data_IF_031599700982
#
_entry.id   IF_031599700982
#
_cell.length_a   1.000
_cell.length_b   1.000
_cell.length_c   1.000
_cell.angle_alpha   90.00
_cell.angle_beta   90.00
_cell.angle_gamma   90.00
#
_symmetry.space_group_name_H-M   'P 1'
#
loop_
_entity.id
_entity.type
_entity.pdbx_description
1 polymer ?
#
# COMPACT_ATOMS: atom_id res chain seq x y z
N UNK A 1 -40.57 48.12 -21.16
CA UNK A 1 -41.03 48.72 -19.48
C UNK A 1 -39.98 48.31 -18.61
N UNK A 2 -38.53 48.88 -18.22
CA UNK A 2 -38.00 48.32 -17.56
C UNK A 2 -37.79 49.37 -16.58
N UNK A 3 -37.65 49.04 -14.76
CA UNK A 3 -36.89 50.11 -14.07
C UNK A 3 -35.56 49.65 -13.94
N UNK A 4 -34.98 51.06 -13.62
CA UNK A 4 -33.77 51.51 -13.47
C UNK A 4 -33.24 50.87 -12.17
N UNK A 5 -32.40 50.60 -11.53
CA UNK A 5 -32.13 50.92 -9.96
C UNK A 5 -31.32 52.16 -9.96
N UNK A 6 -31.04 52.84 -9.06
CA UNK A 6 -30.20 54.27 -8.38
C UNK A 6 -29.13 53.80 -8.25
N UNK A 7 -27.79 55.30 -8.63
CA UNK A 7 -26.96 55.48 -7.83
C UNK A 7 -26.52 55.87 -6.37
N UNK A 8 -26.07 55.38 -5.63
CA UNK A 8 -25.74 56.14 -4.14
C UNK A 8 -24.13 55.48 -3.69
N UNK A 9 -23.16 56.48 -3.62
CA UNK A 9 -22.43 57.06 -3.44
C UNK A 9 -21.49 56.29 -2.54
N UNK A 10 -19.94 57.19 -2.71
CA UNK A 10 -19.00 56.54 -1.95
C UNK A 10 -18.49 57.16 -0.22
N UNK A 11 -18.25 56.15 0.42
CA UNK A 11 -17.78 56.57 1.68
C UNK A 11 -16.73 55.55 1.85
N UNK A 12 -15.11 56.26 1.67
CA UNK A 12 -14.19 55.62 1.88
C UNK A 12 -14.07 55.13 3.90
N UNK A 13 -13.43 53.76 4.09
CA UNK A 13 -12.09 53.87 4.95
C UNK A 13 -11.14 53.14 4.74
N UNK A 14 -10.04 53.51 4.92
CA UNK A 14 -8.84 53.38 5.52
C UNK A 14 -8.63 51.97 6.32
N UNK A 15 -7.74 51.41 6.04
CA UNK A 15 -7.15 50.55 7.33
C UNK A 15 -7.18 49.21 7.50
N UNK A 16 -6.61 48.51 6.71
CA UNK A 16 -5.83 47.82 8.16
C UNK A 16 -4.98 46.36 6.97
N UNK A 17 -4.29 46.46 6.12
CA UNK A 17 -3.44 45.79 5.66
C UNK A 17 -1.88 45.71 5.93
N UNK A 18 -2.02 45.01 7.23
CA UNK A 18 -0.60 44.74 7.87
C UNK A 18 -0.76 43.44 9.21
N UNK A 19 -0.58 42.58 8.34
CA UNK A 19 -0.59 41.28 8.56
C UNK A 19 -0.64 39.79 7.97
N UNK A 20 0.39 39.85 6.84
CA UNK A 20 0.55 38.69 6.36
C UNK A 20 2.33 38.51 5.76
N UNK A 21 3.19 39.26 5.74
CA UNK A 21 4.19 39.50 5.29
C UNK A 21 5.88 38.63 6.44
N UNK A 22 5.03 38.15 7.49
CA UNK A 22 5.87 37.94 8.60
C UNK A 22 6.02 36.20 8.94
N UNK A 23 5.60 35.26 8.23
CA UNK A 23 5.80 33.88 8.15
C UNK A 23 5.98 33.24 6.85
N UNK A 24 5.99 34.31 6.04
CA UNK A 24 6.71 33.87 4.97
C UNK A 24 8.62 34.22 4.77
N UNK A 25 8.75 35.61 5.03
CA UNK A 25 10.25 35.80 5.91
C UNK A 25 10.80 34.90 6.36
N UNK A 26 10.35 34.11 7.61
CA UNK A 26 11.27 33.80 8.55
C UNK A 26 11.27 31.88 8.02
N UNK A 27 10.76 31.52 6.66
CA UNK A 27 10.89 30.32 5.49
C UNK A 27 11.92 30.58 4.72
N UNK A 28 11.95 32.01 4.30
CA UNK A 28 12.98 32.14 3.08
C UNK A 28 14.90 32.64 3.35
N UNK A 29 14.45 33.03 5.28
CA UNK A 29 16.08 33.13 5.96
C UNK A 29 16.82 32.21 5.75
N UNK A 30 15.81 31.43 5.72
CA UNK A 30 16.74 29.88 6.36
C UNK A 30 17.21 29.53 4.40
N UNK A 31 16.85 29.77 3.32
CA UNK A 31 17.13 29.26 2.13
C UNK A 31 18.07 29.38 1.70
N UNK A 32 19.00 31.26 2.05
CA UNK A 32 20.25 31.32 1.49
C UNK A 32 21.32 31.02 2.32
N UNK A 33 21.63 30.18 3.25
CA UNK A 33 22.72 30.17 3.66
C UNK A 33 23.00 28.83 4.57
N UNK A 34 21.92 27.90 4.61
CA UNK A 34 22.17 26.47 5.01
C UNK A 34 21.91 25.62 3.85
N UNK A 35 23.50 25.52 3.69
CA UNK A 35 24.33 24.20 2.53
C UNK A 35 24.36 22.78 3.96
N UNK A 36 23.87 22.61 4.83
CA UNK A 36 24.46 22.04 5.48
C UNK A 36 23.41 21.45 6.99
N UNK A 37 22.55 20.75 7.64
CA UNK A 37 21.25 20.26 8.52
C UNK A 37 22.34 20.16 9.62
N UNK A 38 22.43 20.88 10.84
CA UNK A 38 23.58 20.96 12.08
C UNK A 38 22.72 19.86 12.96
N UNK A 39 23.38 18.53 13.33
CA UNK A 39 22.69 17.44 14.02
C UNK A 39 23.45 18.17 15.65
N UNK A 40 22.76 18.45 16.60
CA UNK A 40 23.47 18.12 18.34
C UNK A 40 23.26 17.13 18.81
N UNK A 41 24.28 16.98 19.83
CA UNK A 41 24.16 15.87 20.87
C UNK A 41 23.69 14.61 21.56
N UNK A 42 22.29 14.74 20.67
CA UNK A 42 21.37 13.65 21.19
C UNK A 42 21.88 12.22 20.86
N UNK A 43 22.73 12.05 19.83
CA UNK A 43 23.32 10.37 19.35
C UNK A 43 24.49 9.75 19.87
N UNK A 44 25.47 10.61 21.22
CA UNK A 44 26.25 10.14 22.13
C UNK A 44 25.38 8.64 22.72
N UNK A 45 24.06 8.85 22.98
CA UNK A 45 23.41 7.82 23.39
C UNK A 45 23.09 6.30 22.69
N UNK A 46 23.42 6.21 21.29
CA UNK A 46 23.16 5.84 20.89
C UNK A 46 24.63 3.54 20.95
N UNK A 47 25.53 4.66 20.96
CA UNK A 47 26.28 3.74 21.51
C UNK A 47 26.39 2.24 22.19
N UNK A 48 25.54 2.86 22.78
CA UNK A 48 25.39 1.72 24.08
C UNK A 48 23.75 0.93 24.07
N UNK A 49 23.23 1.03 23.48
CA UNK A 49 21.66 0.21 22.82
C UNK A 49 22.52 -0.79 22.55
N UNK A 50 21.79 -2.28 23.09
CA UNK A 50 22.06 -3.53 22.48
C UNK A 50 21.10 -3.58 21.29
N UNK A 51 21.93 -4.47 20.03
CA UNK A 51 21.17 -4.64 18.87
C UNK A 51 19.69 -5.51 19.23
N UNK A 52 19.59 -6.60 20.28
CA UNK A 52 18.45 -6.93 19.97
C UNK A 52 17.51 -6.43 20.96
N UNK A 53 17.67 -4.85 20.86
CA UNK A 53 16.22 -4.47 21.34
C UNK A 53 15.79 -3.21 20.35
N UNK A 54 15.08 -3.96 19.20
CA UNK A 54 14.84 -2.97 17.92
C UNK A 54 13.68 -2.48 18.43
N UNK A 55 12.90 -2.10 19.58
CA UNK A 55 12.09 -1.38 19.87
C UNK A 55 12.55 0.13 20.47
N UNK A 56 13.65 -0.15 21.22
CA UNK A 56 14.72 1.30 22.02
C UNK A 56 15.23 2.29 20.95
N UNK A 57 16.11 1.15 19.81
CA UNK A 57 16.67 1.32 18.49
C UNK A 57 15.77 2.72 18.01
N UNK A 58 14.56 2.27 17.56
CA UNK A 58 13.52 3.47 16.58
C UNK A 58 13.31 4.23 17.58
N UNK A 59 13.46 4.15 18.61
CA UNK A 59 12.79 5.28 19.78
C UNK A 59 13.91 6.37 19.73
N UNK A 60 15.30 6.49 19.94
CA UNK A 60 16.33 6.93 19.49
C UNK A 60 16.72 7.56 18.05
N UNK A 61 16.20 6.62 17.32
CA UNK A 61 16.44 7.36 15.85
C UNK A 61 15.52 8.42 15.28
N UNK A 62 14.29 8.46 16.39
CA UNK A 62 13.48 9.35 16.24
C UNK A 62 13.19 10.70 16.98
N UNK A 63 13.76 10.31 18.14
CA UNK A 63 14.29 11.38 18.69
C UNK A 63 15.72 12.37 18.52
N UNK A 64 15.70 13.05 17.39
CA UNK A 64 16.49 13.57 16.82
C UNK A 64 17.29 14.75 17.76
N UNK A 65 16.06 15.67 18.96
CA UNK A 65 16.14 16.43 19.54
C UNK A 65 17.13 16.25 20.52
N UNK A 66 17.25 14.67 21.03
CA UNK A 66 18.10 14.37 22.39
C UNK A 66 17.30 14.27 23.30
N UNK A 67 15.99 15.04 23.39
CA UNK A 67 15.64 15.45 24.76
C UNK A 67 14.41 14.17 25.61
N UNK A 68 14.50 12.69 25.12
CA UNK A 68 13.91 11.96 25.21
C UNK A 68 12.42 11.81 24.95
N UNK A 69 12.17 13.03 24.20
CA UNK A 69 10.78 13.36 23.91
C UNK A 69 10.11 13.47 22.40
N UNK A 70 9.54 12.27 21.69
CA UNK A 70 9.08 12.45 20.22
C UNK A 70 7.98 13.46 20.62
N UNK A 71 8.38 15.01 19.87
CA UNK A 71 7.48 16.25 19.46
C UNK A 71 7.47 16.92 18.37
N UNK A 72 7.05 18.25 18.58
CA UNK A 72 7.26 18.94 17.26
C UNK A 72 8.18 19.67 16.38
N UNK A 73 9.76 19.42 17.62
CA UNK A 73 11.05 19.69 17.25
C UNK A 73 11.34 18.55 15.96
N UNK A 74 11.04 17.63 16.61
CA UNK A 74 11.86 16.61 15.77
C UNK A 74 11.03 15.90 14.49
N UNK A 75 9.69 16.28 14.65
CA UNK A 75 8.73 16.17 12.95
C UNK A 75 9.24 17.40 12.36
N UNK A 76 9.56 18.47 12.96
CA UNK A 76 10.00 19.65 12.00
C UNK A 76 11.17 19.24 11.45
N UNK A 77 12.41 18.98 11.92
CA UNK A 77 13.15 18.40 11.61
C UNK A 77 13.36 17.22 10.20
N UNK A 78 12.57 16.22 10.77
CA UNK A 78 12.13 15.12 9.29
C UNK A 78 11.73 16.19 8.68
N UNK A 79 11.06 16.79 8.17
CA UNK A 79 10.09 17.39 7.75
C UNK A 79 11.05 19.08 6.74
N UNK A 80 12.18 19.27 7.48
CA UNK A 80 12.72 20.03 6.49
C UNK A 80 13.85 19.18 5.64
N UNK A 81 14.61 18.41 6.67
CA UNK A 81 14.86 16.80 5.47
C UNK A 81 14.81 16.89 4.88
N UNK A 82 13.20 16.26 4.49
CA UNK A 82 12.34 15.82 3.23
C UNK A 82 12.42 16.91 2.28
N UNK A 83 12.10 17.98 2.68
CA UNK A 83 11.85 19.73 2.16
C UNK A 83 13.26 19.50 1.00
N UNK A 84 13.88 19.92 1.88
CA UNK A 84 15.97 19.74 1.32
C UNK A 84 15.86 18.82 0.07
N UNK A 85 15.35 17.75 0.64
CA UNK A 85 16.07 16.62 -0.45
C UNK A 85 15.05 17.00 -1.74
N UNK A 86 13.72 17.27 -1.70
CA UNK A 86 12.83 17.58 -2.56
C UNK A 86 13.12 18.46 -3.73
N UNK A 87 13.95 19.79 -2.89
CA UNK A 87 14.43 20.77 -3.77
C UNK A 87 15.77 20.65 -4.38
N UNK A 88 16.32 19.49 -3.84
CA UNK A 88 18.23 19.57 -4.87
C UNK A 88 17.02 18.32 -6.08
N UNK A 89 16.20 17.29 -5.57
CA UNK A 89 15.75 16.99 -6.81
C UNK A 89 15.03 17.26 -8.35
N UNK A 90 14.17 18.79 -7.34
CA UNK A 90 13.63 19.75 -8.37
C UNK A 90 14.65 20.55 -9.19
N UNK A 91 15.95 20.55 -8.62
CA UNK A 91 17.04 21.26 -9.30
C UNK A 91 17.64 20.17 -10.80
N UNK A 92 16.87 19.09 -10.30
CA UNK A 92 17.18 18.42 -11.42
C UNK A 92 16.56 17.36 -12.89
N UNK A 93 15.56 18.18 -12.17
CA UNK A 93 14.03 17.81 -12.78
C UNK A 93 14.01 16.25 -12.89
N UNK A 94 13.96 15.93 -11.50
CA UNK A 94 13.59 14.09 -10.82
C UNK A 94 12.14 14.67 -10.44
N UNK A 95 11.34 13.51 -10.14
CA UNK A 95 10.31 13.71 -9.55
C UNK A 95 10.33 12.83 -8.47
N UNK A 96 10.11 12.89 -7.27
CA UNK A 96 9.70 11.94 -5.93
C UNK A 96 8.66 10.82 -5.88
N UNK A 97 7.70 11.22 -7.22
CA UNK A 97 7.07 9.98 -7.57
C UNK A 97 7.35 8.66 -7.99
N UNK A 98 6.38 7.60 -7.57
CA UNK A 98 7.32 6.28 -6.83
C UNK A 98 7.33 5.98 -8.82
N UNK A 99 8.97 6.19 -8.65
CA UNK A 99 9.67 5.09 -9.45
C UNK A 99 9.13 3.42 -9.19
N UNK A 100 8.18 2.87 -9.24
CA UNK A 100 8.19 1.57 -9.25
C UNK A 100 9.67 0.64 -9.50
N UNK A 101 9.51 0.06 -8.79
CA UNK A 101 11.07 -1.20 -8.81
C UNK A 101 12.30 -0.47 -8.47
N UNK A 102 12.52 0.58 -7.20
CA UNK A 102 13.95 1.28 -7.33
C UNK A 102 13.97 1.27 -5.81
N UNK A 103 13.17 1.20 -4.83
CA UNK A 103 13.18 1.82 -3.76
C UNK A 103 12.88 0.03 -2.74
N UNK A 104 14.50 -0.31 -2.34
CA UNK A 104 14.25 -2.03 -1.96
C UNK A 104 13.47 -1.87 -0.19
N UNK A 105 13.38 -0.80 0.42
CA UNK A 105 13.26 -0.40 1.73
C UNK A 105 14.80 0.58 2.01
N UNK A 106 15.19 0.91 3.35
CA UNK A 106 15.81 0.78 3.97
C UNK A 106 16.82 0.31 3.89
N UNK A 107 17.81 0.56 3.22
CA UNK A 107 19.34 -0.13 3.00
C UNK A 107 20.38 -0.21 4.31
N UNK A 108 21.43 -1.15 4.77
CA UNK A 108 21.95 -0.49 5.70
C UNK A 108 23.23 0.93 5.09
N UNK A 109 22.71 2.11 6.07
CA UNK A 109 23.52 3.35 5.49
C UNK A 109 22.19 3.95 5.38
N UNK A 110 21.11 3.94 5.33
CA UNK A 110 19.86 4.49 4.80
C UNK A 110 19.95 6.16 5.92
N UNK A 111 18.63 6.92 5.48
CA UNK A 111 18.95 8.46 6.62
C UNK A 111 19.39 8.03 7.82
N UNK A 112 19.38 6.88 8.85
CA UNK A 112 20.03 6.26 10.10
C UNK A 112 21.63 6.74 10.35
N UNK A 113 22.19 6.21 8.82
CA UNK A 113 23.63 6.79 9.13
C UNK A 113 23.93 8.14 9.10
N UNK A 114 23.14 8.78 8.13
CA UNK A 114 23.25 10.50 8.37
C UNK A 114 23.29 10.90 9.70
N UNK A 115 21.43 10.74 10.39
CA UNK A 115 21.57 10.37 11.58
C UNK A 115 22.37 10.43 12.17
N UNK A 116 23.10 9.12 12.97
CA UNK A 116 24.29 8.30 13.41
C UNK A 116 25.90 8.85 13.41
N UNK A 117 26.25 9.76 12.74
CA UNK A 117 26.82 10.71 12.08
C UNK A 117 27.25 11.68 12.71
N UNK A 118 25.80 12.02 12.84
CA UNK A 118 26.18 13.76 13.59
C UNK A 118 27.07 14.76 13.17
N UNK A 119 27.22 14.31 12.08
CA UNK A 119 28.36 14.95 10.96
C UNK A 119 26.75 16.39 10.18
N UNK A 120 26.75 17.51 9.76
CA UNK A 120 26.28 17.86 8.87
C UNK A 120 26.67 17.55 7.33
N UNK A 121 24.99 17.08 6.72
CA UNK A 121 24.93 16.12 5.64
C UNK A 121 24.88 17.74 4.60
N UNK A 122 26.00 17.10 3.57
CA UNK A 122 25.60 18.15 1.85
C UNK A 122 24.73 16.98 1.51
N UNK A 123 23.23 17.15 1.13
CA UNK A 123 22.63 16.42 0.26
C UNK A 123 23.28 17.41 -1.40
N UNK A 124 23.64 17.89 -1.76
CA UNK A 124 23.93 18.75 -3.04
C UNK A 124 24.65 17.36 -3.61
N UNK A 125 25.80 16.85 -3.25
CA UNK A 125 26.65 15.63 -3.92
C UNK A 125 25.88 14.37 -3.61
N UNK A 126 24.59 13.98 -3.43
CA UNK A 126 24.37 12.96 -2.95
C UNK A 126 23.31 12.41 -4.71
N UNK A 127 23.65 10.98 -5.09
CA UNK A 127 22.73 10.36 -6.24
C UNK A 127 21.02 10.59 -6.31
N UNK A 128 20.66 10.77 -7.27
CA UNK A 128 19.38 11.15 -7.22
C UNK A 128 18.75 10.09 -6.47
N UNK A 129 18.79 8.97 -6.50
CA UNK A 129 18.13 7.57 -6.17
C UNK A 129 18.64 7.54 -4.49
N UNK A 130 19.80 8.16 -4.22
CA UNK A 130 19.46 8.51 -2.58
C UNK A 130 18.90 9.98 -2.24
N UNK A 131 18.56 10.66 -2.42
CA UNK A 131 18.08 11.85 -2.66
C UNK A 131 16.38 11.46 -2.55
N UNK A 132 15.99 10.86 -3.45
CA UNK A 132 14.54 10.12 -3.23
C UNK A 132 14.03 9.44 -1.93
N UNK A 133 15.52 8.36 -1.47
CA UNK A 133 15.36 7.85 -0.74
C UNK A 133 14.89 8.55 0.78
N UNK A 134 15.52 9.56 1.21
CA UNK A 134 15.93 10.52 2.13
C UNK A 134 14.35 11.29 2.16
N UNK A 135 14.30 11.96 1.32
CA UNK A 135 13.07 12.53 0.86
C UNK A 135 11.59 11.46 1.45
N UNK A 136 11.54 10.35 0.72
CA UNK A 136 10.27 9.35 1.50
C UNK A 136 11.23 8.58 3.03
N UNK A 137 11.50 8.50 3.62
CA UNK A 137 12.13 8.01 4.76
C UNK A 137 11.73 9.11 5.89
N UNK A 138 12.66 10.48 5.55
CA UNK A 138 12.21 11.60 6.91
C UNK A 138 11.26 11.64 6.51
N UNK A 139 9.77 12.00 5.47
CA UNK A 139 8.88 12.42 5.45
C UNK A 139 7.90 11.23 5.96
N UNK A 140 8.36 9.78 6.11
CA UNK A 140 7.43 9.35 6.63
C UNK A 140 7.88 9.38 8.41
N UNK A 141 9.11 9.39 8.52
CA UNK A 141 9.49 9.59 9.79
C UNK A 141 8.80 10.89 10.57
N UNK A 142 8.63 12.10 9.82
CA UNK A 142 8.25 12.95 10.47
C UNK A 142 6.47 13.25 10.95
N UNK A 143 6.00 11.83 9.78
CA UNK A 143 4.63 11.80 10.10
C UNK A 143 4.39 10.62 11.47
N UNK A 144 5.57 9.63 11.44
CA UNK A 144 5.53 9.10 12.69
C UNK A 144 5.56 10.03 13.85
N UNK A 145 6.09 10.34 13.72
CA UNK A 145 7.14 11.31 15.12
C UNK A 145 5.20 12.58 15.57
N UNK A 146 4.32 12.80 14.51
CA UNK A 146 3.34 13.92 14.66
C UNK A 146 1.79 12.68 15.22
N UNK A 147 2.25 11.32 14.46
CA UNK A 147 1.26 10.56 15.25
C UNK A 147 1.40 9.93 17.08
N UNK A 148 2.59 10.19 16.97
CA UNK A 148 3.06 9.84 18.43
C UNK A 148 2.53 11.11 19.55
N UNK A 149 2.78 12.46 18.67
CA UNK A 149 2.28 13.54 19.82
C UNK A 149 0.83 13.24 20.12
N UNK A 150 0.31 12.80 19.65
CA UNK A 150 -1.72 12.38 19.54
C UNK A 150 -1.79 11.70 20.49
N UNK A 151 -0.81 10.88 21.13
CA UNK A 151 -1.11 9.58 22.10
C UNK A 151 -0.06 10.31 23.43
N UNK A 152 0.33 11.26 24.19
CA UNK A 152 1.66 11.29 25.15
C UNK A 152 1.20 10.04 26.46
N UNK A 153 2.16 9.19 26.20
CA UNK A 153 2.21 8.04 27.70
C UNK A 153 2.42 7.23 26.48
N UNK A 154 1.96 6.68 25.50
CA UNK A 154 2.02 5.20 24.85
C UNK A 154 3.62 5.38 24.52
N UNK A 155 4.61 5.79 24.73
CA UNK A 155 5.90 5.27 24.45
C UNK A 155 6.80 3.73 25.05
N UNK A 156 5.66 2.80 24.94
CA UNK A 156 6.00 1.68 25.08
C UNK A 156 6.23 1.05 23.39
N UNK A 157 7.43 0.20 24.01
CA UNK A 157 7.74 -0.58 22.27
C UNK A 157 7.13 -0.90 21.18
N UNK A 158 5.98 -0.65 21.34
CA UNK A 158 4.87 -0.76 20.43
C UNK A 158 4.56 0.62 19.46
N UNK A 159 6.09 1.07 19.54
CA UNK A 159 5.57 2.45 18.90
C UNK A 159 4.99 3.31 17.51
N UNK A 160 4.62 1.91 16.57
CA UNK A 160 4.10 1.81 15.30
C UNK A 160 3.06 1.37 15.29
N UNK A 161 2.20 1.19 16.02
CA UNK A 161 1.05 0.44 16.00
C UNK A 161 0.40 -0.19 17.51
N UNK A 162 -0.75 0.22 17.52
CA UNK A 162 -1.26 0.26 18.92
C UNK A 162 -1.33 1.63 19.48
N UNK A 163 -1.32 2.75 18.51
CA UNK A 163 -1.22 3.61 19.22
C UNK A 163 -3.35 4.32 19.43
N UNK A 164 -4.15 4.02 18.30
CA UNK A 164 -5.61 4.35 18.99
C UNK A 164 -5.83 3.02 18.87
N UNK A 165 -5.65 2.09 19.31
CA UNK A 165 -5.81 0.79 20.06
C UNK A 165 -6.79 0.75 21.43
N UNK A 166 -6.03 1.32 22.08
CA UNK A 166 -6.52 0.99 23.71
C UNK A 166 -8.06 1.43 23.62
N UNK A 167 -8.42 2.51 23.33
CA UNK A 167 -9.40 3.16 23.20
C UNK A 167 -10.48 2.63 22.73
N UNK A 168 -10.22 1.88 21.54
CA UNK A 168 -11.59 0.96 20.71
C UNK A 168 -12.22 -0.01 21.85
N UNK A 169 -13.89 0.16 22.06
CA UNK A 169 -14.49 -0.84 22.61
C UNK A 169 -14.56 -2.32 21.65
N UNK A 170 -14.48 -3.35 23.06
CA UNK A 170 -14.26 -4.93 22.16
C UNK A 170 -12.73 -4.89 21.31
N UNK A 171 -11.80 -4.13 21.99
CA UNK A 171 -10.55 -4.50 21.41
C UNK A 171 -9.66 -5.70 21.91
N UNK A 172 -9.58 -6.38 21.18
CA UNK A 172 -8.51 -7.39 22.02
C UNK A 172 -7.38 -7.97 21.05
N UNK A 173 -6.09 -7.72 21.09
CA UNK A 173 -4.93 -7.46 20.92
C UNK A 173 -4.64 -8.87 20.06
N UNK A 174 -5.17 -9.85 20.77
CA UNK A 174 -4.70 -11.31 20.18
C UNK A 174 -6.00 -11.36 18.58
N UNK A 175 -6.82 -10.88 19.08
CA UNK A 175 -8.19 -11.01 17.93
C UNK A 175 -9.11 -9.94 17.84
N UNK A 176 -10.20 -9.91 16.65
CA UNK A 176 -11.05 -8.76 16.75
C UNK A 176 -11.76 -9.65 15.45
N UNK A 177 -13.43 -9.45 16.29
CA UNK A 177 -14.47 -9.69 15.12
C UNK A 177 -14.82 -8.71 14.19
N UNK A 178 -15.15 -8.87 13.06
CA UNK A 178 -15.52 -7.64 12.59
C UNK A 178 -16.93 -6.72 12.69
N UNK A 179 -17.60 -6.97 13.59
CA UNK A 179 -17.73 -5.67 14.52
C UNK A 179 -17.58 -5.23 15.12
N UNK A 180 -16.30 -5.39 15.52
CA UNK A 180 -15.47 -5.18 16.57
C UNK A 180 -14.63 -3.96 15.80
N UNK A 181 -13.88 -4.28 14.49
CA UNK A 181 -13.17 -4.27 13.69
C UNK A 181 -13.91 -2.64 12.65
N UNK A 182 -15.53 -2.45 12.80
CA UNK A 182 -16.49 -2.00 12.15
C UNK A 182 -16.67 -0.53 13.14
N UNK A 183 -16.21 -0.66 14.24
CA UNK A 183 -16.47 0.32 15.70
C UNK A 183 -15.48 0.50 15.95
N UNK A 184 -14.53 -0.29 15.68
CA UNK A 184 -12.78 0.56 15.61
C UNK A 184 -12.51 1.31 14.60
N UNK A 185 -13.23 1.13 13.61
CA UNK A 185 -13.36 2.54 12.57
C UNK A 185 -14.09 3.57 12.69
N UNK A 186 -14.73 3.03 13.24
CA UNK A 186 -15.99 4.50 13.42
C UNK A 186 -15.33 5.50 14.97
N UNK A 187 -14.28 4.84 15.63
CA UNK A 187 -13.72 5.21 16.51
C UNK A 187 -12.65 6.38 16.48
N UNK A 188 -11.61 6.31 15.23
CA UNK A 188 -11.01 6.61 15.04
C UNK A 188 -11.10 8.42 15.22
N UNK A 189 -10.52 8.65 16.33
CA UNK A 189 -10.15 10.58 16.52
C UNK A 189 -9.89 11.27 15.26
N UNK A 190 -10.56 11.07 14.19
CA UNK A 190 -10.09 11.98 13.06
C UNK A 190 -10.11 13.36 12.65
N UNK A 191 -10.73 13.77 13.44
CA UNK A 191 -10.42 15.45 14.04
C UNK A 191 -8.78 15.93 14.58
N UNK A 192 -8.96 15.02 15.54
CA UNK A 192 -7.51 15.07 16.18
C UNK A 192 -6.60 14.85 15.01
N UNK A 193 -6.71 13.81 14.29
CA UNK A 193 -5.73 13.42 13.12
C UNK A 193 -5.48 14.36 11.75
N UNK A 194 -6.66 15.04 11.60
CA UNK A 194 -6.63 16.26 10.55
C UNK A 194 -5.95 17.15 11.13
N UNK A 195 -6.04 17.57 12.48
CA UNK A 195 -5.59 19.31 13.35
C UNK A 195 -4.36 18.97 13.41
N UNK A 196 -3.66 17.42 13.70
CA UNK A 196 -1.94 17.37 13.58
C UNK A 196 -1.58 17.44 11.83
N UNK A 197 -2.41 17.60 10.81
CA UNK A 197 -1.81 17.49 9.58
C UNK A 197 -1.89 16.10 8.94
N UNK A 198 -2.27 15.22 9.58
CA UNK A 198 -2.34 13.77 8.94
C UNK A 198 -3.58 13.76 8.01
N UNK A 199 -3.49 13.09 6.74
CA UNK A 199 -4.11 12.78 5.74
C UNK A 199 -4.34 11.55 6.62
N UNK A 200 -5.89 10.40 6.76
CA UNK A 200 -6.29 9.66 7.63
C UNK A 200 -6.32 8.74 6.26
N UNK A 201 -4.96 7.47 6.43
CA UNK A 201 -5.07 6.92 4.87
C UNK A 201 -5.28 4.99 6.08
N UNK A 202 -5.67 4.33 5.01
CA UNK A 202 -6.38 3.10 4.73
C UNK A 202 -5.31 2.35 3.63
N UNK A 203 -4.60 1.23 4.24
CA UNK A 203 -4.11 -0.06 2.57
C UNK A 203 -4.77 -1.14 3.26
N UNK A 204 -4.59 -1.74 1.96
CA UNK A 204 -5.43 -3.23 2.13
C UNK A 204 -4.94 -4.32 0.92
N UNK A 205 -4.34 -5.30 1.33
CA UNK A 205 -4.22 -6.26 -0.44
C UNK A 205 -5.73 -6.82 -0.43
N UNK A 206 -5.65 -7.31 -1.91
CA UNK A 206 -6.66 -7.94 -2.39
C UNK A 206 -7.27 -8.96 -2.32
N UNK A 207 -6.14 -10.20 -2.67
CA UNK A 207 -6.02 -11.57 -2.66
C UNK A 207 -6.31 -12.06 -1.18
N UNK A 208 -7.41 -12.79 -1.05
CA UNK A 208 -7.53 -13.35 0.42
C UNK A 208 -7.46 -12.78 1.88
N UNK A 209 -7.45 -11.43 1.36
CA UNK A 209 -7.41 -9.91 2.44
C UNK A 209 -9.03 -9.06 1.96
N UNK A 210 -9.24 -8.95 0.71
CA UNK A 210 -10.93 -8.14 0.91
C UNK A 210 -11.58 -9.60 0.09
N UNK A 211 -11.56 -10.27 -0.33
CA UNK A 211 -11.84 -11.43 -1.14
C UNK A 211 -11.48 -12.66 -0.58
N UNK A 212 -12.47 -13.77 -0.57
CA UNK A 212 -12.08 -15.31 -0.53
C UNK A 212 -10.93 -15.63 -1.87
N UNK A 213 -9.88 -16.12 -2.09
CA UNK A 213 -8.84 -17.05 -2.90
C UNK A 213 -8.27 -16.24 -3.55
N UNK A 214 -7.37 -16.61 -4.83
CA UNK A 214 -6.74 -15.87 -5.73
C UNK A 214 -7.60 -15.47 -7.31
N UNK A 215 -6.84 -13.93 -7.43
CA UNK A 215 -8.05 -13.51 -8.33
C UNK A 215 -7.15 -13.67 -10.10
N UNK A 216 -6.02 -14.53 -9.83
CA UNK A 216 -5.85 -15.04 -11.39
C UNK A 216 -6.16 -16.08 -11.51
N UNK A 217 -7.21 -17.25 -10.50
CA UNK A 217 -7.29 -18.48 -10.97
C UNK A 217 -8.79 -18.22 -11.95
N UNK A 218 -9.68 -17.41 -11.59
CA UNK A 218 -10.89 -16.86 -12.66
C UNK A 218 -10.77 -15.77 -13.71
N UNK A 219 -9.22 -15.09 -13.56
CA UNK A 219 -8.98 -14.16 -14.46
C UNK A 219 -8.57 -15.24 -15.60
N UNK A 220 -7.76 -15.98 -15.32
CA UNK A 220 -7.17 -17.21 -16.18
C UNK A 220 -8.19 -17.64 -17.17
N UNK A 221 -9.10 -18.09 -15.87
CA UNK A 221 -10.79 -19.03 -16.66
C UNK A 221 -11.48 -18.02 -17.84
N UNK A 222 -11.80 -16.42 -17.02
CA UNK A 222 -11.95 -15.56 -18.11
C UNK A 222 -11.12 -14.99 -19.36
N UNK A 223 -10.06 -15.19 -19.05
CA UNK A 223 -8.66 -15.20 -20.36
C UNK A 223 -9.07 -16.05 -21.64
N UNK A 224 -9.09 -17.48 -21.06
CA UNK A 224 -9.44 -18.54 -21.94
C UNK A 224 -10.73 -18.62 -22.61
N UNK A 225 -12.01 -17.74 -22.22
CA UNK A 225 -13.02 -17.45 -22.67
C UNK A 225 -13.08 -16.09 -23.66
N UNK A 226 -12.29 -15.58 -23.68
CA UNK A 226 -12.41 -13.97 -23.88
C UNK A 226 -11.26 -14.34 -25.58
N UNK A 227 -12.03 -13.42 -26.23
CA UNK A 227 -11.29 -13.20 -27.83
C UNK A 227 -10.14 -12.18 -27.77
N UNK A 228 -9.81 -11.99 -26.69
CA UNK A 228 -8.78 -11.23 -26.52
C UNK A 228 -7.07 -11.73 -26.61
N UNK A 229 -7.48 -12.61 -26.77
CA UNK A 229 -6.09 -13.67 -26.51
C UNK A 229 -5.60 -13.30 -28.08
N UNK A 230 -3.92 -13.39 -27.82
CA UNK A 230 -3.43 -13.55 -29.10
C UNK A 230 -2.40 -14.62 -29.36
N UNK A 231 -1.93 -14.97 -30.96
CA UNK A 231 -1.31 -15.44 -31.09
C UNK A 231 -0.03 -16.01 -30.87
N UNK A 232 0.61 -14.00 -30.26
CA UNK A 232 2.00 -13.95 -29.81
C UNK A 232 1.45 -14.28 -28.41
N UNK A 233 1.04 -14.32 -27.32
CA UNK A 233 0.80 -14.77 -26.27
C UNK A 233 0.90 -16.25 -26.46
N UNK A 234 0.56 -17.09 -27.20
CA UNK A 234 0.28 -18.22 -27.23
C UNK A 234 1.04 -19.26 -27.76
N UNK A 235 2.53 -18.00 -28.06
CA UNK A 235 4.06 -18.80 -29.14
C UNK A 235 4.32 -19.32 -27.43
N UNK A 236 4.30 -18.15 -26.77
CA UNK A 236 5.09 -18.27 -25.03
C UNK A 236 4.72 -19.05 -24.31
N UNK A 237 3.46 -19.47 -24.42
CA UNK A 237 2.26 -20.06 -23.19
C UNK A 237 2.75 -21.76 -23.73
N UNK A 238 3.11 -21.98 -25.20
CA UNK A 238 2.81 -23.15 -25.96
C UNK A 238 4.28 -23.80 -24.82
N UNK A 239 5.69 -22.63 -25.49
CA UNK A 239 6.80 -23.08 -24.63
C UNK A 239 6.88 -23.53 -23.33
N UNK A 240 5.83 -23.20 -22.80
CA UNK A 240 5.93 -23.37 -21.08
C UNK A 240 5.68 -24.23 -20.97
N UNK A 241 3.88 -24.47 -21.65
CA UNK A 241 3.21 -25.43 -21.43
C UNK A 241 3.96 -27.34 -21.90
N UNK A 242 5.19 -27.57 -22.71
CA UNK A 242 5.61 -27.75 -22.88
C UNK A 242 6.93 -28.76 -22.05
N UNK A 243 7.01 -27.51 -21.23
CA UNK A 243 7.74 -28.13 -20.14
C UNK A 243 7.21 -28.46 -18.69
N UNK A 244 6.11 -28.83 -18.91
CA UNK A 244 5.15 -29.49 -18.13
C UNK A 244 4.98 -30.76 -17.99
N UNK A 245 5.38 -31.67 -16.90
CA UNK A 245 5.45 -33.61 -16.95
C UNK A 245 3.96 -33.56 -17.94
N UNK A 246 3.85 -34.98 -18.68
CA UNK A 246 2.43 -35.26 -18.75
C UNK A 246 2.10 -34.60 -19.79
N UNK A 247 2.86 -33.63 -20.63
CA UNK A 247 1.86 -32.57 -21.40
C UNK A 247 2.53 -33.36 -23.05
N UNK A 248 1.01 -33.50 -23.79
CA UNK A 248 1.61 -33.63 -24.97
C UNK A 248 1.97 -32.41 -25.69
N UNK A 249 3.33 -32.48 -26.01
CA UNK A 249 3.73 -31.48 -27.07
C UNK A 249 3.08 -31.01 -28.53
N UNK A 250 2.64 -32.14 -29.05
CA UNK A 250 2.24 -32.23 -30.11
C UNK A 250 1.10 -31.76 -30.33
N UNK A 251 -0.02 -31.90 -29.17
CA UNK A 251 -0.94 -31.23 -28.78
C UNK A 251 -1.26 -30.24 -28.82
N UNK A 252 -0.47 -29.52 -27.81
CA UNK A 252 -0.35 -28.08 -27.25
C UNK A 252 0.71 -26.99 -28.61
N UNK A 253 1.08 -27.70 -29.82
CA UNK A 253 1.81 -27.18 -30.80
C UNK A 253 0.40 -27.04 -31.90
N UNK A 254 -0.33 -27.73 -32.07
CA UNK A 254 -1.92 -27.83 -32.98
C UNK A 254 -3.07 -26.87 -32.00
N UNK A 255 -2.99 -26.65 -30.67
CA UNK A 255 -4.26 -26.25 -30.23
C UNK A 255 -3.89 -24.68 -30.14
N UNK A 256 -5.51 -24.35 -30.18
CA UNK A 256 -5.65 -22.78 -30.53
C UNK A 256 -4.81 -21.80 -28.95
N UNK A 257 -4.84 -20.78 -29.13
CA UNK A 257 -4.74 -20.07 -27.45
C UNK A 257 -5.58 -20.46 -26.48
N UNK A 258 -6.68 -20.35 -27.16
CA UNK A 258 -7.65 -20.79 -26.06
C UNK A 258 -8.01 -21.95 -25.19
N UNK A 259 -7.50 -23.18 -26.26
CA UNK A 259 -7.34 -24.49 -25.73
C UNK A 259 -6.30 -24.75 -24.66
N UNK A 260 -5.10 -24.08 -25.22
CA UNK A 260 -3.98 -24.23 -24.63
C UNK A 260 -3.99 -22.82 -22.96
N UNK A 261 -4.80 -22.02 -22.95
CA UNK A 261 -4.77 -21.41 -21.59
C UNK A 261 -6.21 -22.46 -20.99
N UNK A 262 -7.01 -23.04 -21.58
CA UNK A 262 -8.23 -23.80 -20.77
C UNK A 262 -7.20 -24.78 -20.06
N UNK A 263 -6.50 -25.59 -20.93
CA UNK A 263 -5.13 -26.61 -20.47
C UNK A 263 -4.12 -25.89 -19.36
N UNK A 264 -3.85 -24.61 -19.20
CA UNK A 264 -3.07 -24.28 -17.87
C UNK A 264 -3.85 -24.09 -17.04
N UNK A 265 -5.27 -23.88 -17.29
CA UNK A 265 -6.42 -23.35 -16.29
C UNK A 265 -6.45 -25.14 -15.59
N UNK A 266 -6.68 -26.08 -16.23
CA UNK A 266 -7.12 -27.59 -15.95
C UNK A 266 -5.73 -27.86 -15.20
N UNK A 267 -4.37 -27.46 -15.63
CA UNK A 267 -3.62 -27.70 -15.04
C UNK A 267 -3.30 -27.34 -13.00
N UNK A 268 -3.68 -26.00 -13.06
CA UNK A 268 -3.41 -25.30 -12.38
C UNK A 268 -4.78 -25.36 -10.90
N UNK A 269 -5.98 -25.60 -11.52
CA UNK A 269 -6.77 -25.87 -10.69
C UNK A 269 -7.53 -27.08 -10.35
N UNK A 270 -7.23 -27.91 -11.18
CA UNK A 270 -8.26 -29.68 -10.64
C UNK A 270 -7.57 -30.32 -10.26
N UNK A 271 -8.47 -30.60 -9.52
CA UNK A 271 -8.22 -31.67 -8.18
C UNK A 271 -7.28 -32.93 -8.71
N UNK A 272 -7.43 -33.16 -10.07
CA UNK A 272 -7.45 -34.80 -10.66
C UNK A 272 -5.61 -34.48 -10.61
N UNK A 273 -5.19 -33.50 -10.65
CA UNK A 273 -3.91 -33.07 -11.22
C UNK A 273 -2.90 -33.18 -9.51
N UNK A 274 -1.53 -34.21 -9.43
CA UNK A 274 -1.15 -33.75 -8.75
C UNK A 274 -0.56 -32.43 -8.21
N UNK A 275 0.10 -31.87 -6.56
CA UNK A 275 0.62 -31.20 -6.69
C UNK A 275 1.45 -30.88 -7.10
N UNK A 276 2.73 -31.49 -6.91
CA UNK A 276 3.89 -31.78 -7.52
C UNK A 276 4.11 -31.50 -9.02
N UNK A 277 3.09 -32.12 -9.43
CA UNK A 277 2.93 -31.46 -10.84
C UNK A 277 2.21 -30.41 -11.43
N UNK A 278 1.71 -29.33 -10.81
CA UNK A 278 0.51 -27.78 -11.09
C UNK A 278 1.88 -26.75 -11.29
N UNK A 279 1.91 -26.18 -11.97
CA UNK A 279 2.41 -24.99 -12.11
C UNK A 279 2.60 -24.09 -10.85
N UNK A 280 3.75 -23.75 -10.46
CA UNK A 280 4.27 -22.55 -9.29
C UNK A 280 2.90 -21.55 -9.19
N UNK A 281 2.76 -20.61 -8.25
CA UNK A 281 2.42 -19.83 -8.16
C UNK A 281 2.64 -18.60 -8.72
N UNK A 282 4.06 -18.54 -8.87
CA UNK A 282 5.05 -17.35 -9.39
C UNK A 282 4.81 -17.88 -11.19
N UNK A 283 5.01 -19.24 -11.79
CA UNK A 283 4.79 -19.65 -13.00
C UNK A 283 3.31 -18.99 -13.65
N UNK A 284 2.47 -19.27 -12.67
CA UNK A 284 1.17 -18.79 -13.38
C UNK A 284 0.87 -17.38 -13.28
N UNK A 285 1.41 -16.39 -12.46
CA UNK A 285 1.81 -15.34 -12.28
C UNK A 285 2.40 -14.80 -13.93
N UNK A 286 3.70 -15.11 -14.32
CA UNK A 286 4.51 -15.23 -15.20
C UNK A 286 3.83 -15.56 -16.86
N UNK A 287 2.74 -16.53 -16.21
CA UNK A 287 2.19 -17.16 -17.82
C UNK A 287 1.02 -16.28 -18.08
N UNK A 288 0.61 -15.95 -17.14
CA UNK A 288 -0.81 -14.85 -17.42
C UNK A 288 -0.11 -13.75 -18.11
N UNK A 289 0.72 -12.90 -17.71
CA UNK A 289 1.64 -11.89 -18.16
C UNK A 289 1.53 -12.42 -19.69
N UNK A 290 2.29 -12.98 -19.66
CA UNK A 290 3.11 -13.44 -21.10
C UNK A 290 1.92 -13.76 -21.81
N UNK A 291 0.44 -14.83 -21.47
CA UNK A 291 -0.82 -14.44 -21.99
C UNK A 291 -1.49 -13.68 -22.75
N UNK A 292 -0.86 -12.56 -21.96
CA UNK A 292 -1.56 -11.00 -22.45
C UNK A 292 -0.76 -10.53 -23.44
N UNK A 293 0.28 -10.71 -23.83
CA UNK A 293 0.81 -10.46 -24.76
C UNK A 293 0.27 -10.31 -26.43
N UNK A 294 0.54 -8.92 -26.72
CA UNK A 294 -0.34 -7.90 -27.37
C UNK A 294 -1.69 -7.71 -27.30
N UNK A 295 -2.29 -7.99 -26.39
CA UNK A 295 -4.06 -8.08 -25.60
C UNK A 295 -3.45 -6.11 -25.98
N UNK A 296 -4.81 -5.79 -26.33
CA UNK A 296 -4.99 -4.24 -25.47
C UNK A 296 -5.32 -4.18 -24.25
N UNK A 297 -5.10 -3.15 -23.58
CA UNK A 297 -5.53 -2.41 -21.83
C UNK A 297 -6.73 -2.80 -22.00
N UNK A 298 -7.74 -1.86 -22.79
CA UNK A 298 -9.23 -2.02 -22.92
C UNK A 298 -9.74 -3.92 -23.09
N UNK A 299 -9.41 -4.74 -23.91
CA UNK A 299 -9.81 -6.20 -23.90
C UNK A 299 -9.57 -6.80 -22.02
N UNK A 300 -7.92 -6.58 -21.40
CA UNK A 300 -7.95 -6.85 -20.25
C UNK A 300 -8.97 -6.68 -19.37
N UNK A 301 -9.73 -5.43 -19.46
CA UNK A 301 -9.96 -4.64 -18.73
C UNK A 301 -11.46 -5.12 -18.60
N UNK A 302 -12.08 -5.32 -19.65
CA UNK A 302 -13.15 -6.37 -20.60
C UNK A 302 -13.35 -6.89 -19.53
N UNK A 303 -12.56 -7.96 -19.90
CA UNK A 303 -12.11 -9.51 -19.07
C UNK A 303 -12.53 -9.51 -17.87
N UNK A 304 -11.36 -8.88 -17.03
CA UNK A 304 -11.21 -8.63 -15.85
C UNK A 304 -12.87 -7.92 -14.50
N UNK A 305 -13.25 -6.91 -15.75
CA UNK A 305 -14.61 -6.56 -15.26
C UNK A 305 -15.73 -8.04 -15.39
N UNK A 306 -15.97 -8.95 -16.37
CA UNK A 306 -16.62 -9.58 -16.37
C UNK A 306 -16.10 -10.55 -15.09
N UNK A 307 -15.06 -10.75 -15.03
CA UNK A 307 -14.88 -11.53 -14.11
C UNK A 307 -15.32 -11.03 -12.80
N UNK A 308 -14.92 -10.18 -12.68
CA UNK A 308 -15.20 -9.44 -11.17
C UNK A 308 -17.21 -9.44 -11.35
N UNK A 309 -17.73 -8.98 -12.11
CA UNK A 309 -19.43 -8.98 -12.40
C UNK A 309 -20.10 -10.48 -12.17
N UNK A 310 -19.47 -10.91 -13.21
CA UNK A 310 -20.36 -12.18 -13.73
C UNK A 310 -19.92 -13.53 -13.22
N UNK A 311 -18.58 -13.88 -13.26
CA UNK A 311 -17.54 -14.82 -13.31
C UNK A 311 -17.07 -15.55 -14.44
N UNK A 312 -16.48 -16.62 -14.28
CA UNK A 312 -15.74 -17.40 -15.41
C UNK A 312 -15.32 -18.62 -14.85
N UNK A 313 -16.08 -19.46 -16.13
CA UNK A 313 -15.91 -21.03 -16.13
C UNK A 313 -16.09 -21.70 -14.80
N UNK A 314 -15.71 -22.09 -13.92
CA UNK A 314 -16.27 -22.49 -12.57
C UNK A 314 -16.20 -21.65 -11.43
N UNK A 315 -15.45 -20.97 -11.71
CA UNK A 315 -15.93 -19.35 -10.97
C UNK A 315 -16.57 -18.88 -10.88
N UNK A 316 -17.81 -18.70 -9.93
CA UNK A 316 -18.82 -17.39 -9.49
C UNK A 316 -18.22 -16.35 -9.92
N UNK A 317 -19.11 -15.04 -9.81
CA UNK A 317 -18.97 -13.52 -9.62
C UNK A 317 -17.99 -12.93 -8.70
N UNK A 318 -16.80 -12.33 -8.58
CA UNK A 318 -15.99 -12.26 -7.28
C UNK A 318 -16.05 -11.20 -6.56
N UNK A 319 -17.49 -10.61 -6.75
CA UNK A 319 -17.84 -9.56 -6.34
C UNK A 319 -18.76 -10.23 -4.75
N UNK A 320 -19.04 -11.36 -4.86
CA UNK A 320 -19.92 -12.49 -3.81
C UNK A 320 -18.90 -12.77 -3.13
N UNK A 321 -17.41 -12.90 -3.45
CA UNK A 321 -16.21 -13.55 -2.86
C UNK A 321 -15.87 -12.76 -1.76
N UNK A 322 -16.44 -11.63 -1.42
CA UNK A 322 -15.97 -10.81 -0.11
C UNK A 322 -16.15 -11.25 0.67
N UNK A 323 -15.49 -11.43 1.64
CA UNK A 323 -15.07 -11.42 3.45
C UNK A 323 -16.46 -10.94 3.68
N UNK A 324 -16.87 -11.92 4.54
CA UNK A 324 -18.11 -11.45 5.19
C UNK A 324 -18.09 -12.27 6.60
N UNK A 325 -19.55 -11.94 7.74
CA UNK A 325 -19.63 -12.17 9.27
C UNK A 325 -20.80 -12.66 8.96
N UNK A 326 -21.42 -13.74 9.97
CA UNK A 326 -22.89 -13.84 9.79
C UNK A 326 -23.10 -13.01 10.98
N UNK A 327 -22.80 -12.39 12.07
CA UNK A 327 -23.29 -11.45 12.90
C UNK A 327 -22.77 -10.26 12.49
N UNK A 328 -22.44 -9.93 11.31
CA UNK A 328 -22.72 -8.58 10.59
C UNK A 328 -21.04 -7.76 10.30
N UNK A 329 -21.03 -6.90 9.55
CA UNK A 329 -20.09 -6.10 8.96
C UNK A 329 -18.56 -7.14 8.80
N UNK A 330 -18.95 -7.32 7.54
CA UNK A 330 -17.69 -8.24 6.43
C UNK A 330 -17.14 -6.68 5.94
N UNK A 331 -16.04 -7.50 5.05
CA UNK A 331 -14.72 -5.85 4.67
C UNK A 331 -15.55 -5.39 3.84
N UNK A 332 -16.55 -5.22 2.80
CA UNK A 332 -17.13 -4.45 1.83
C UNK A 332 -17.70 -3.23 3.22
N UNK A 333 -18.53 -3.44 4.25
CA UNK A 333 -18.52 -2.90 5.25
C UNK A 333 -17.67 -1.77 6.06
N UNK A 334 -16.36 -2.49 6.13
CA UNK A 334 -15.16 -1.83 6.69
C UNK A 334 -14.97 -0.98 5.72
N UNK A 335 -14.60 -0.94 4.77
CA UNK A 335 -13.97 -0.29 3.63
C UNK A 335 -14.88 1.10 2.99
N UNK A 336 -16.20 0.15 3.72
CA UNK A 336 -17.36 1.41 3.28
C UNK A 336 -17.30 2.40 4.14
N UNK A 337 -17.22 2.32 5.27
CA UNK A 337 -17.12 3.09 6.62
C UNK A 337 -15.79 3.94 6.38
N UNK A 338 -14.65 3.10 6.01
CA UNK A 338 -13.53 4.13 6.40
C UNK A 338 -13.84 5.09 5.18
N UNK A 339 -14.36 4.93 3.97
CA UNK A 339 -14.21 5.77 2.71
C UNK A 339 -15.32 6.73 3.40
N UNK A 340 -16.43 6.58 4.17
CA UNK A 340 -17.68 7.14 4.72
C UNK A 340 -17.18 8.23 5.03
N UNK A 341 -16.24 8.33 6.57
CA UNK A 341 -15.39 8.73 7.60
C UNK A 341 -14.34 9.59 6.58
N UNK A 342 -13.82 9.71 5.59
CA UNK A 342 -12.75 10.14 4.73
C UNK A 342 -11.46 9.87 5.13
N UNK A 343 -11.50 8.49 5.71
CA UNK A 343 -9.99 7.86 5.31
C UNK A 343 -10.21 7.24 4.27
N UNK A 344 -8.93 7.53 3.02
CA UNK A 344 -9.17 7.03 1.66
C UNK A 344 -8.02 6.01 1.88
N UNK A 345 -8.98 4.67 1.77
CA UNK A 345 -8.64 2.92 1.44
C UNK A 345 -7.69 3.48 -0.11
N UNK A 346 -6.85 2.87 0.06
CA UNK A 346 -5.78 2.25 -1.00
C UNK A 346 -5.73 0.37 -0.98
N UNK A 347 -6.01 0.31 -1.87
CA UNK A 347 -5.56 -0.98 -2.66
C UNK A 347 -4.01 -1.57 -3.26
N UNK A 348 -3.43 -2.48 -2.67
CA UNK A 348 -1.88 -2.72 -2.84
C UNK A 348 -1.71 -4.47 -2.60
N UNK A 349 -2.00 -4.74 -4.26
CA UNK A 349 -1.66 -6.05 -4.40
C UNK A 349 -0.38 -6.51 -5.46
N UNK A 350 -0.13 -7.97 -4.77
CA UNK A 350 0.98 -8.04 -6.06
C UNK A 350 0.25 -9.03 -7.15
N UNK A 351 -0.87 -8.36 -7.92
CA UNK A 351 -1.66 -9.52 -8.53
C UNK A 351 -1.41 -8.44 -9.75
N UNK A 352 -2.18 -8.35 -10.70
CA UNK A 352 -1.98 -7.52 -11.84
C UNK A 352 -2.19 -6.42 -11.66
N UNK A 353 -1.93 -5.61 -12.24
CA UNK A 353 -2.23 -4.08 -11.85
C UNK A 353 -3.88 -3.48 -12.51
N UNK A 354 -4.38 -4.32 -13.89
CA UNK A 354 -5.67 -4.60 -14.44
C UNK A 354 -6.70 -4.72 -12.96
N UNK A 355 -6.20 -5.97 -12.46
CA UNK A 355 -7.13 -7.02 -11.35
C UNK A 355 -7.53 -5.84 -10.22
N UNK A 356 -6.10 -5.06 -9.95
CA UNK A 356 -6.35 -4.42 -8.66
C UNK A 356 -7.47 -3.39 -8.99
N UNK A 357 -7.20 -2.72 -10.00
CA UNK A 357 -7.90 -1.56 -10.81
C UNK A 357 -8.97 -1.50 -10.88
N UNK A 358 -9.71 -2.87 -11.68
CA UNK A 358 -11.04 -3.24 -11.68
C UNK A 358 -11.38 -4.26 -10.02
N UNK A 359 -10.71 -4.45 -9.66
CA UNK A 359 -11.07 -5.24 -7.79
C UNK A 359 -11.24 -3.42 -7.19
N UNK A 360 -10.58 -2.79 -7.26
CA UNK A 360 -10.93 -1.35 -6.52
C UNK A 360 -11.83 -0.49 -6.91
N UNK A 361 -12.52 -0.58 -8.33
CA UNK A 361 -13.63 -0.54 -8.95
C UNK A 361 -14.92 -0.78 -8.37
N UNK A 362 -15.00 -2.11 -8.23
CA UNK A 362 -15.84 -2.61 -7.39
C UNK A 362 -16.30 -2.72 -5.79
N UNK A 363 -15.26 -1.96 -4.87
CA UNK A 363 -15.94 -1.03 -3.98
C UNK A 363 -15.84 0.25 -3.74
N UNK A 364 -15.54 1.11 -5.01
CA UNK A 364 -15.56 2.62 -4.82
C UNK A 364 -14.09 3.21 -4.63
N UNK A 365 -13.20 2.09 -5.01
CA UNK A 365 -12.21 3.00 -4.51
C UNK A 365 -11.73 3.62 -6.15
N UNK A 366 -11.08 4.94 -6.08
CA UNK A 366 -10.33 5.46 -7.54
C UNK A 366 -9.22 5.06 -7.79
N UNK A 367 -9.41 4.80 -8.87
CA UNK A 367 -7.95 4.16 -9.78
C UNK A 367 -6.92 4.28 -9.09
N UNK A 368 -7.10 5.80 -8.79
CA UNK A 368 -5.41 6.36 -8.60
C UNK A 368 -4.96 5.61 -6.97
N UNK A 369 -5.85 5.40 -6.42
CA UNK A 369 -5.64 4.43 -5.00
C UNK A 369 -5.68 2.69 -5.02
N UNK A 370 -5.50 2.20 -6.67
CA UNK A 370 -5.34 1.27 -6.36
C UNK A 370 -3.72 1.09 -6.89
N UNK A 371 -3.01 -0.37 -6.72
CA UNK A 371 -1.78 -1.05 -7.61
C UNK A 371 -1.73 -2.02 -7.48
N UNK A 372 -1.64 -2.64 -8.69
CA UNK A 372 -1.05 -4.12 -8.49
C UNK A 372 0.76 -4.00 -9.35
N UNK A 373 0.99 -5.45 -9.26
CA UNK A 373 2.49 -5.50 -10.36
C UNK A 373 2.57 -4.77 -11.99
N UNK A 374 2.89 -3.71 -12.06
CA UNK A 374 2.85 -3.24 -13.21
C UNK A 374 3.62 -3.81 -14.26
N UNK A 375 2.49 -3.93 -15.38
CA UNK A 375 2.84 -5.03 -16.58
C UNK A 375 3.51 -3.78 -17.63
N UNK A 376 4.77 -4.03 -18.24
CA UNK A 376 4.98 -3.38 -19.64
C UNK A 376 3.52 -3.33 -20.45
N UNK A 377 3.37 -1.97 -21.39
CA UNK A 377 2.42 -1.50 -22.05
C UNK A 377 3.12 -0.52 -23.13
N UNK A 378 2.81 -1.05 -24.35
CA UNK A 378 3.46 -0.20 -25.78
C UNK A 378 2.59 0.37 -26.31
N UNK A 379 2.55 0.89 -27.04
CA UNK A 379 1.44 1.34 -27.86
C UNK A 379 -0.30 0.98 -27.15
N UNK A 380 -0.59 0.81 -26.36
CA UNK A 380 -1.72 0.91 -25.20
C UNK A 380 -2.12 -0.99 -25.12
N UNK A 381 -1.13 -1.93 -26.00
CA UNK A 381 -0.90 -3.36 -25.81
C UNK A 381 0.39 -3.99 -24.78
N UNK A 382 -0.29 -4.38 -24.27
CA UNK A 382 0.58 -5.41 -23.23
C UNK A 382 1.97 -5.96 -23.99
N UNK A 383 2.80 -6.25 -23.53
CA UNK A 383 3.97 -6.94 -23.95
C UNK A 383 4.68 -8.26 -23.38
N UNK A 384 3.76 -8.95 -22.31
CA UNK A 384 4.10 -10.17 -21.94
C UNK A 384 4.88 -9.65 -20.98
N UNK A 385 5.45 -8.67 -20.19
CA UNK A 385 6.38 -8.46 -19.36
C UNK A 385 6.07 -7.37 -17.82
N UNK A 386 6.42 -8.18 -17.14
CA UNK A 386 6.32 -7.46 -15.98
C UNK A 386 7.45 -6.20 -15.69
N UNK A 387 6.50 -4.70 -16.03
CA UNK A 387 7.48 -3.44 -15.25
C UNK A 387 8.21 -4.02 -14.12
N UNK A 388 7.10 -3.55 -13.43
CA UNK A 388 7.58 -3.76 -11.60
C UNK A 388 6.83 -4.73 -11.20
N UNK A 389 7.33 -5.50 -10.12
CA UNK A 389 6.38 -6.05 -9.22
C UNK A 389 6.29 -5.68 -7.60
N UNK A 390 4.83 -5.55 -7.19
CA UNK A 390 4.56 -5.51 -5.83
C UNK A 390 4.86 -6.66 -4.73
N UNK A 391 5.14 -7.63 -5.47
CA UNK A 391 4.96 -8.74 -4.35
C UNK A 391 5.87 -8.74 -3.47
N UNK A 392 7.42 -8.56 -3.33
CA UNK A 392 8.05 -8.43 -2.30
C UNK A 392 8.44 -6.58 -1.78
N UNK A 393 7.77 -5.54 -2.27
CA UNK A 393 7.97 -5.10 -2.43
C UNK A 393 6.75 -3.79 -1.44
N UNK A 394 6.06 -4.83 -1.01
CA UNK A 394 4.83 -3.49 -0.41
C UNK A 394 4.82 -3.20 0.53
N UNK A 395 5.42 -3.10 1.81
CA UNK A 395 6.00 -2.02 2.85
C UNK A 395 6.79 -1.02 2.22
N UNK A 396 7.91 -0.90 1.15
CA UNK A 396 8.48 0.12 0.72
C UNK A 396 7.85 0.87 -0.25
N UNK A 397 6.27 0.96 -1.16
CA UNK A 397 5.52 0.72 -2.24
C UNK A 397 4.52 1.60 -1.09
N UNK A 398 4.66 1.25 0.29
CA UNK A 398 3.40 2.39 0.80
C UNK A 398 4.05 3.37 1.44
N UNK A 399 5.28 3.24 1.68
CA UNK A 399 6.04 4.58 2.04
C UNK A 399 5.89 5.26 1.29
N UNK A 400 6.31 4.80 0.01
CA UNK A 400 6.70 6.19 -1.36
C UNK A 400 5.08 6.25 -1.58
N UNK A 401 4.27 5.80 -1.53
CA UNK A 401 2.68 5.97 -2.51
C UNK A 401 1.88 7.27 -1.12
N UNK A 402 1.94 6.56 -0.16
CA UNK A 402 1.03 7.14 0.95
C UNK A 402 1.72 8.38 1.30
N UNK A 403 0.97 9.20 1.81
CA UNK A 403 1.28 10.60 2.31
C UNK A 403 1.29 10.54 4.02
N UNK A 404 1.46 9.73 4.27
CA UNK A 404 1.23 9.13 6.23
C UNK A 404 1.55 7.91 6.14
N UNK A 405 1.86 7.35 7.28
CA UNK A 405 1.07 6.04 7.95
C UNK A 405 0.00 5.74 7.87
N UNK A 406 -0.10 4.22 7.29
CA UNK A 406 -2.20 4.26 7.72
C UNK A 406 -1.95 4.20 8.14
N UNK A 407 -3.83 4.35 8.69
CA UNK A 407 -4.54 4.46 10.42
C UNK A 407 -4.66 2.89 10.47
N UNK A 408 -5.24 1.82 8.98
CA UNK A 408 -5.51 0.63 9.55
C UNK A 408 -4.11 -0.35 7.96
N UNK A 409 -4.11 -0.79 8.16
CA UNK A 409 -3.70 -1.88 7.27
C UNK A 409 -4.50 -3.44 7.36
N UNK A 410 -4.42 -4.07 6.18
CA UNK A 410 -4.79 -5.25 5.90
C UNK A 410 -4.18 -5.99 4.92
N UNK A 411 -3.72 -7.78 5.43
CA UNK A 411 -3.06 -8.63 4.50
C UNK A 411 -3.32 -9.71 4.82
N UNK A 412 -3.04 -11.13 4.72
CA UNK A 412 -3.03 -12.49 4.88
C UNK A 412 -1.83 -13.11 4.49
N UNK A 413 -0.91 -12.43 4.03
CA UNK A 413 0.49 -13.44 3.69
C UNK A 413 1.34 -12.60 4.65
N UNK A 414 2.70 -13.74 5.20
CA UNK A 414 3.33 -13.62 5.65
C UNK A 414 4.70 -12.72 4.92
N UNK A 415 4.49 -13.33 3.44
CA UNK A 415 5.70 -13.15 2.69
C UNK A 415 5.38 -11.49 1.97
N UNK A 416 4.52 -11.69 1.44
CA UNK A 416 4.31 -10.07 0.69
C UNK A 416 3.64 -8.96 2.05
N UNK A 417 2.98 -8.89 2.62
CA UNK A 417 2.37 -7.96 3.57
C UNK A 417 2.44 -8.55 4.55
N UNK A 418 3.03 -8.79 5.10
CA UNK A 418 3.88 -8.81 6.14
C UNK A 418 4.67 -7.39 6.23
N UNK A 419 5.53 -6.61 5.85
CA UNK A 419 5.96 -5.22 5.90
C UNK A 419 4.94 -4.19 5.14
N UNK A 420 3.89 -4.37 4.78
CA UNK A 420 3.07 -3.57 4.81
C UNK A 420 2.16 -3.42 6.01
N UNK A 421 1.91 -4.33 6.56
CA UNK A 421 1.30 -4.50 7.29
C UNK A 421 1.68 -3.54 8.89
N UNK A 422 2.87 -3.75 8.61
CA UNK A 422 4.14 -3.10 9.84
C UNK A 422 4.30 -1.58 9.31
N UNK A 423 3.88 -1.09 8.51
CA UNK A 423 3.64 0.57 8.61
C UNK A 423 2.61 0.72 8.35
N UNK A 424 1.55 0.70 9.38
CA UNK A 424 0.22 0.86 9.88
C UNK A 424 0.83 1.14 11.48
N UNK A 425 0.31 3.08 11.49
CA UNK A 425 0.89 3.31 12.74
C UNK A 425 -0.73 3.04 13.60
N UNK A 426 -1.92 2.48 12.83
CA UNK A 426 -2.43 1.87 13.73
C UNK A 426 -2.85 0.48 14.17
N UNK A 427 -4.27 0.21 12.91
CA UNK A 427 -4.53 -1.02 13.60
C UNK A 427 -4.15 -2.04 12.34
N UNK A 428 -3.42 -3.16 12.34
CA UNK A 428 -2.91 -3.77 11.41
C UNK A 428 -3.58 -5.06 11.17
N UNK A 429 -4.34 -5.42 10.61
CA UNK A 429 -5.15 -6.47 10.55
C UNK A 429 -4.60 -7.80 9.83
N UNK A 430 -4.39 -9.03 10.61
CA UNK A 430 -3.88 -10.02 9.42
C UNK A 430 -5.60 -10.85 9.29
N UNK A 431 -6.03 -10.89 8.12
CA UNK A 431 -6.85 -11.17 7.29
C UNK A 431 -6.71 -12.62 7.56
N UNK A 432 -8.11 -13.69 8.26
CA UNK A 432 -8.32 -14.85 8.05
C UNK A 432 -6.41 -15.80 8.55
N UNK A 433 -5.87 -15.37 9.40
CA UNK A 433 -4.39 -15.51 9.37
C UNK A 433 -4.09 -17.33 9.50
N UNK A 434 -2.94 -17.19 8.66
CA UNK A 434 -2.37 -19.20 8.97
C UNK A 434 -1.39 -19.09 9.87
N UNK A 435 -1.06 -19.99 10.56
CA UNK A 435 -0.57 -20.58 11.99
C UNK A 435 1.33 -19.60 11.76
N UNK A 436 1.44 -19.32 10.57
CA UNK A 436 2.66 -19.07 9.78
C UNK A 436 3.01 -17.61 10.37
N UNK A 437 1.81 -16.50 9.55
CA UNK A 437 1.54 -15.29 9.67
C UNK A 437 1.45 -15.07 11.20
N UNK A 438 0.79 -15.33 11.92
CA UNK A 438 0.65 -15.72 13.81
C UNK A 438 2.03 -15.50 14.08
N UNK A 439 3.28 -16.82 13.68
CA UNK A 439 3.87 -16.90 14.31
C UNK A 439 5.07 -15.88 13.53
N UNK A 440 4.91 -15.41 13.35
CA UNK A 440 5.78 -14.14 12.08
C UNK A 440 5.53 -12.58 13.12
N UNK A 441 4.16 -12.64 13.50
CA UNK A 441 3.96 -11.58 14.46
C UNK A 441 4.10 -11.21 15.35
N UNK A 442 3.98 -12.77 16.47
CA UNK A 442 4.59 -13.06 17.44
C UNK A 442 6.52 -12.91 17.85
N UNK A 443 7.21 -13.31 16.64
CA UNK A 443 8.79 -13.18 16.66
C UNK A 443 8.87 -11.78 16.09
N UNK A 444 8.74 -11.09 15.01
CA UNK A 444 9.15 -10.02 14.50
C UNK A 444 8.32 -8.66 14.56
N UNK A 445 7.15 -8.52 14.89
CA UNK A 445 6.42 -7.81 15.40
C UNK A 445 6.14 -7.48 16.93
N UNK A 446 6.48 -8.27 17.49
CA UNK A 446 6.01 -8.30 19.04
C UNK A 446 4.69 -8.65 19.48
N UNK A 447 3.65 -9.63 18.49
CA UNK A 447 2.38 -9.99 18.95
C UNK A 447 1.75 -8.58 18.75
N UNK A 448 1.89 -7.67 17.98
CA UNK A 448 1.02 -6.39 17.95
C UNK A 448 -0.24 -6.44 16.55
N UNK A 449 0.03 -7.63 16.10
CA UNK A 449 -1.12 -7.43 14.73
C UNK A 449 -2.22 -8.19 15.31
N UNK A 450 -3.29 -7.63 14.78
CA UNK A 450 -4.55 -8.33 15.18
C UNK A 450 -5.15 -9.31 14.38
N UNK A 451 -5.53 -10.66 14.73
CA UNK A 451 -6.33 -11.65 13.87
C UNK A 451 -7.35 -11.04 13.00
N UNK A 452 -8.00 -11.00 12.27
CA UNK A 452 -9.33 -10.73 11.53
C UNK A 452 -10.23 -11.95 11.07
N UNK A 453 -10.54 -12.63 11.70
CA UNK A 453 -11.45 -14.24 11.50
C UNK A 453 -12.57 -13.62 10.72
N UNK A 454 -12.73 -13.85 9.58
CA UNK A 454 -14.49 -14.24 8.72
C UNK A 454 -15.17 -15.29 8.82
N UNK A 455 -16.34 -15.31 8.83
CA UNK A 455 -16.69 -16.89 8.65
C UNK A 455 -17.36 -17.42 7.57
N UNK A 456 -17.51 -16.76 6.24
CA UNK A 456 -17.59 -16.89 4.89
C UNK A 456 -17.07 -15.74 4.30
N UNK A 457 -17.91 -15.81 3.25
CA UNK A 457 -18.16 -14.79 1.56
C UNK A 457 -19.66 -14.27 1.77
N UNK A 458 -19.80 -13.32 1.66
CA UNK A 458 -21.29 -12.76 0.51
C UNK A 458 -21.93 -13.62 0.32
N UNK A 459 -21.46 -14.55 -1.02
CA UNK A 459 -21.93 -15.83 -1.42
C UNK A 459 -22.89 -16.83 -0.06
N UNK A 460 -21.76 -16.99 1.16
CA UNK A 460 -22.25 -17.79 2.00
C UNK A 460 -23.16 -17.48 3.25
N UNK A 461 -23.41 -16.48 2.76
CA UNK A 461 -23.87 -15.69 3.86
C UNK A 461 -25.64 -14.67 3.22
N UNK A 462 -25.52 -14.90 1.67
CA UNK A 462 -26.49 -14.25 1.60
C UNK A 462 -27.65 -15.05 0.84
N UNK A 463 -26.97 -16.78 0.56
CA UNK A 463 -28.17 -17.42 0.32
C UNK A 463 -28.96 -17.73 0.86
N UNK A 464 -29.80 -17.34 1.26
CA UNK A 464 -31.59 -17.43 1.93
C UNK A 464 -32.55 -17.55 0.89
#
# INVERSE_FOLDING_TARGET
>A
MSPKPTRASRSGSKLQSMAMATSVTALLFVVGCVRTVPLREGLQRLRGVDPAQSSQRKLVELDVSGDGVLDSADAAFFAALAGHAVIELNKRHESIEPLHGLYQGPQEGSVFELLAAGETVDLTGLETSRLREIAIEARWMGMQVRMAELQPGILDDRLFGGVLLSTIPSYNPDTMAGTAACTGVDEIDLDAIRKAGITPTAVMDLDSTVWDGNVMDPFLAGLAESDGLTEQGNTELRIYLKTLPEVDAAAVDAASVKENAALLLQRWTSPDVPEELRPSAKDMFYNIVTMMNGMTVTDAQKVARQVYEKGAGPFGPWKLRTFANKGGCGMRDIIARMEDRGIEVYLLSATLDVLAVEGAKGYSIPEARALGSVLEVVDGKYTGKVKDSAYYAKGAITRQWLPAPPLVAFGDSPSSDFTMLQESAGLGFLVNPREKLLAQDQNDAGGRLVALPFDGTEADIGGE
#
